data_IF_149355201042
#
_entry.id   IF_149355201042
#
_cell.length_a   1.000
_cell.length_b   1.000
_cell.length_c   1.000
_cell.angle_alpha   90.00
_cell.angle_beta   90.00
_cell.angle_gamma   90.00
#
_symmetry.space_group_name_H-M   'P 1'
#
loop_
_entity.id
_entity.type
_entity.pdbx_description
1 polymer ?
#
# COMPACT_ATOMS: atom_id res chain seq x y z
N UNK A 1 0.78 6.62 -23.46
CA UNK A 1 1.33 6.75 -21.62
C UNK A 1 0.77 7.56 -21.09
N UNK A 2 -0.17 7.06 -20.38
CA UNK A 2 -1.01 8.16 -19.23
C UNK A 2 -0.47 8.50 -18.11
N UNK A 3 0.13 9.10 -17.55
CA UNK A 3 0.53 9.52 -16.00
C UNK A 3 -0.58 10.57 -15.95
N UNK A 4 -1.76 10.12 -14.68
CA UNK A 4 -2.72 10.29 -14.28
C UNK A 4 -2.05 10.78 -12.87
N UNK A 5 -2.13 12.41 -13.00
CA UNK A 5 -1.80 12.56 -11.27
C UNK A 5 -2.69 12.68 -10.65
N UNK A 6 -2.67 11.73 -9.84
CA UNK A 6 -4.29 11.86 -8.67
C UNK A 6 -4.27 13.59 -8.23
N UNK A 7 -5.44 13.88 -8.84
CA UNK A 7 -6.28 15.48 -8.24
C UNK A 7 -7.80 15.00 -7.45
N UNK A 8 -7.32 15.08 -5.84
CA UNK A 8 -8.92 15.12 -5.15
C UNK A 8 -9.95 15.29 -5.93
N UNK A 9 -10.03 15.85 -6.38
CA UNK A 9 -11.45 16.44 -6.83
C UNK A 9 -11.75 16.46 -7.89
N UNK A 10 -11.98 15.11 -8.44
CA UNK A 10 -12.85 14.27 -9.90
C UNK A 10 -13.28 13.11 -9.68
N UNK A 11 -14.49 13.20 -9.25
CA UNK A 11 -15.52 12.04 -8.97
C UNK A 11 -15.14 11.34 -9.92
N UNK A 12 -14.63 9.73 -9.82
CA UNK A 12 -15.08 8.75 -10.09
C UNK A 12 -16.46 7.79 -8.71
N UNK A 13 -17.39 7.95 -8.92
CA UNK A 13 -18.61 7.11 -8.30
C UNK A 13 -17.96 5.76 -7.84
N UNK A 14 -16.98 4.86 -7.79
CA UNK A 14 -16.72 3.35 -7.15
C UNK A 14 -15.41 3.79 -6.38
N UNK A 15 -14.71 5.04 -5.69
CA UNK A 15 -13.76 5.14 -4.76
C UNK A 15 -14.69 5.80 -3.48
N UNK A 16 -15.94 6.27 -3.28
CA UNK A 16 -16.54 6.99 -2.40
C UNK A 16 -16.57 6.09 -1.30
N UNK A 17 -16.90 4.90 -1.06
CA UNK A 17 -16.76 3.93 0.19
C UNK A 17 -15.55 3.66 0.98
N UNK A 18 -14.58 3.36 0.17
CA UNK A 18 -13.15 3.31 0.38
C UNK A 18 -12.83 4.75 1.37
N UNK A 19 -12.63 5.69 1.04
CA UNK A 19 -12.36 6.88 1.75
C UNK A 19 -12.88 7.03 2.98
N UNK A 20 -14.13 6.62 3.60
CA UNK A 20 -14.53 6.65 5.20
C UNK A 20 -13.86 5.62 6.03
N UNK A 21 -13.68 4.24 5.35
CA UNK A 21 -13.23 3.06 5.69
C UNK A 21 -11.21 3.31 6.08
N UNK A 22 -10.28 3.99 5.06
CA UNK A 22 -8.96 4.96 5.04
C UNK A 22 -8.89 6.20 6.34
N UNK A 23 -10.07 6.17 6.64
CA UNK A 23 -10.02 7.37 7.96
C UNK A 23 -9.71 6.94 9.25
N UNK A 24 -10.75 5.74 9.34
CA UNK A 24 -10.20 5.08 10.79
C UNK A 24 -10.16 3.05 10.79
N UNK A 25 -9.31 2.99 10.06
CA UNK A 25 -8.43 1.37 10.20
C UNK A 25 -8.38 0.67 11.75
N UNK A 26 -8.63 1.27 12.64
CA UNK A 26 -8.53 0.96 13.72
C UNK A 26 -9.89 0.11 14.54
N UNK A 27 -11.37 0.87 13.78
CA UNK A 27 -12.45 0.52 13.96
C UNK A 27 -12.63 -0.98 14.21
N UNK A 28 -12.39 -1.50 13.42
CA UNK A 28 -12.66 -2.68 12.42
C UNK A 28 -12.07 -3.85 12.79
N UNK A 29 -10.65 -4.48 13.84
CA UNK A 29 -10.23 -5.76 13.77
C UNK A 29 -9.67 -5.55 15.34
N UNK A 30 -10.86 -5.18 16.45
CA UNK A 30 -10.02 -5.59 18.01
C UNK A 30 -9.02 -6.56 17.93
N UNK A 31 -8.45 -7.26 16.96
CA UNK A 31 -7.54 -8.09 16.92
C UNK A 31 -6.06 -7.65 17.07
N UNK A 32 -5.66 -6.96 16.21
CA UNK A 32 -5.23 -6.05 15.72
C UNK A 32 -4.45 -5.02 16.71
N UNK A 33 -5.71 -4.31 16.99
CA UNK A 33 -5.78 -3.60 18.21
C UNK A 33 -5.11 -4.02 19.94
N UNK A 34 -4.80 -5.08 19.75
CA UNK A 34 -4.49 -5.73 21.27
C UNK A 34 -2.59 -6.17 20.82
N UNK A 35 -2.93 -6.07 19.40
CA UNK A 35 -0.79 -6.75 19.16
C UNK A 35 -0.16 -5.43 18.79
N UNK A 36 -0.87 -4.35 18.35
CA UNK A 36 -0.39 -3.08 18.22
C UNK A 36 -0.74 -2.17 19.62
N UNK A 37 -1.13 -2.74 20.48
CA UNK A 37 -1.81 -2.18 21.78
C UNK A 37 -0.80 -1.99 23.07
N UNK A 38 -0.39 -3.20 22.75
CA UNK A 38 0.83 -3.55 23.73
C UNK A 38 2.22 -3.36 23.24
N UNK A 39 2.27 -2.73 22.48
CA UNK A 39 3.60 -2.15 21.43
C UNK A 39 3.92 -0.31 21.25
N UNK A 40 3.06 0.44 22.01
CA UNK A 40 2.93 1.81 22.04
C UNK A 40 2.19 2.90 23.06
N UNK A 41 3.51 3.11 23.97
CA UNK A 41 3.80 4.00 24.28
C UNK A 41 4.49 4.85 23.37
N UNK A 42 3.79 6.25 22.93
CA UNK A 42 4.57 7.24 22.02
C UNK A 42 5.59 6.91 20.86
N UNK A 43 4.75 6.36 19.95
CA UNK A 43 5.01 6.14 18.83
C UNK A 43 4.52 7.43 17.79
N UNK A 44 5.08 8.27 17.32
CA UNK A 44 4.96 9.03 15.98
C UNK A 44 4.46 8.08 14.81
N UNK A 45 3.55 8.23 14.26
CA UNK A 45 3.08 7.17 13.11
C UNK A 45 2.57 8.33 11.57
N UNK A 46 3.28 8.07 10.78
CA UNK A 46 3.44 8.64 9.44
C UNK A 46 2.71 7.71 8.56
N UNK A 47 2.09 8.67 7.56
CA UNK A 47 1.52 7.59 6.22
C UNK A 47 2.38 7.94 5.06
N UNK A 48 2.80 6.75 4.30
CA UNK A 48 3.68 7.01 3.64
C UNK A 48 2.77 7.15 2.37
N UNK A 49 3.47 8.42 1.31
CA UNK A 49 3.07 8.91 -0.22
C UNK A 49 2.89 7.44 -1.15
N UNK A 50 1.74 7.49 -1.70
CA UNK A 50 0.97 5.96 -2.07
C UNK A 50 0.50 6.44 -3.89
N UNK A 51 1.13 5.78 -4.78
CA UNK A 51 0.61 5.75 -5.93
C UNK A 51 0.27 4.19 -6.81
N UNK A 52 -0.79 4.36 -7.27
CA UNK A 52 -1.13 3.16 -7.89
C UNK A 52 -1.76 3.15 -9.07
N UNK A 53 -0.90 2.19 -9.93
CA UNK A 53 -1.57 2.07 -11.39
C UNK A 53 -1.62 0.46 -11.95
N UNK A 54 -1.81 0.66 -13.20
CA UNK A 54 -2.34 -0.87 -13.86
C UNK A 54 -1.49 -0.72 -15.07
N UNK A 55 -1.22 -1.82 -15.14
CA UNK A 55 -1.15 -1.91 -17.49
C UNK A 55 -2.11 -3.28 -17.89
N UNK A 56 -1.88 -3.70 -18.62
CA UNK A 56 -2.65 -5.08 -19.12
C UNK A 56 -2.63 -5.89 -18.27
N UNK A 57 -1.15 -6.47 -17.81
CA UNK A 57 -0.63 -7.64 -17.32
C UNK A 57 -0.95 -7.66 -15.17
N UNK A 58 -0.58 -6.12 -15.19
CA UNK A 58 0.26 -5.67 -13.53
C UNK A 58 -0.69 -4.66 -12.98
N UNK A 59 -0.73 -4.81 -12.03
CA UNK A 59 -1.00 -3.63 -11.05
C UNK A 59 -0.06 -3.25 -10.47
N UNK A 60 0.08 -2.02 -9.82
CA UNK A 60 1.34 -1.64 -9.36
C UNK A 60 0.65 -0.79 -8.10
N UNK A 61 1.73 -1.27 -6.93
CA UNK A 61 1.50 -0.09 -6.08
C UNK A 61 2.92 0.26 -5.13
N UNK A 62 3.10 1.80 -5.45
CA UNK A 62 4.48 2.72 -5.04
C UNK A 62 4.31 3.28 -3.80
N UNK A 63 5.32 2.87 -2.89
CA UNK A 63 5.28 3.69 -1.97
C UNK A 63 6.55 4.02 -1.41
N UNK A 64 6.31 5.72 -0.90
CA UNK A 64 7.91 6.36 -0.63
C UNK A 64 7.98 6.54 0.93
N UNK A 65 9.16 5.75 0.95
CA UNK A 65 9.63 4.92 2.20
C UNK A 65 11.15 5.69 2.16
N UNK A 66 11.85 6.69 1.63
CA UNK A 66 12.91 7.02 2.28
C UNK A 66 14.09 6.51 3.60
N UNK A 67 14.38 6.11 3.48
CA UNK A 67 15.45 5.65 4.78
C UNK A 67 14.70 4.73 5.49
N UNK A 68 13.82 4.05 4.94
CA UNK A 68 13.64 2.68 5.27
C UNK A 68 14.65 1.42 4.90
N UNK A 69 15.24 0.78 5.67
CA UNK A 69 15.92 -0.54 4.86
C UNK A 69 15.29 -1.13 5.36
N UNK A 70 14.84 -2.47 4.12
CA UNK A 70 14.67 -3.70 3.63
C UNK A 70 14.43 -5.11 5.24
N UNK A 71 15.11 -4.97 6.31
CA UNK A 71 14.82 -5.37 7.21
C UNK A 71 14.42 -5.03 7.96
N UNK A 72 13.78 -3.58 7.84
CA UNK A 72 12.68 -2.53 8.48
C UNK A 72 11.19 -2.26 8.60
N UNK A 73 11.19 -3.36 6.99
CA UNK A 73 10.13 -3.25 6.35
C UNK A 73 9.21 -4.66 6.13
N UNK A 74 8.10 -4.80 6.28
CA UNK A 74 7.02 -6.02 6.69
C UNK A 74 6.51 -5.16 5.27
N UNK A 75 5.60 -6.57 4.53
CA UNK A 75 5.04 -6.36 3.41
C UNK A 75 3.58 -7.65 3.28
N UNK A 76 2.71 -7.86 3.27
CA UNK A 76 1.74 -8.57 3.73
C UNK A 76 0.35 -8.56 2.98
N UNK A 77 -0.34 -9.79 2.05
CA UNK A 77 -1.42 -9.59 1.62
C UNK A 77 -2.51 -10.40 2.50
N UNK A 78 -3.34 -9.86 3.02
CA UNK A 78 -4.73 -10.94 3.64
C UNK A 78 -6.05 -10.31 3.49
N UNK A 79 -6.45 -11.07 3.09
CA UNK A 79 -8.53 -10.96 2.58
C UNK A 79 -8.44 -9.17 1.84
N UNK A 80 -7.39 -9.52 0.61
CA UNK A 80 -7.22 -8.46 -0.54
C UNK A 80 -6.54 -7.39 0.48
N UNK A 81 -6.23 -7.21 1.33
CA UNK A 81 -5.57 -6.27 1.56
C UNK A 81 -4.28 -6.50 1.57
N UNK A 82 -3.11 -5.25 0.73
CA UNK A 82 -1.95 -5.46 0.93
C UNK A 82 -2.00 -4.02 2.28
N UNK A 83 -1.58 -4.66 3.07
CA UNK A 83 -0.25 -4.11 4.21
C UNK A 83 1.16 -4.10 4.27
N UNK A 84 1.58 -2.80 4.25
CA UNK A 84 2.50 -2.47 4.22
C UNK A 84 3.58 -1.09 5.37
N UNK A 85 3.89 -2.24 5.93
CA UNK A 85 4.50 -1.48 7.33
C UNK A 85 6.30 -1.12 7.79
N UNK A 86 6.34 -0.22 8.26
CA UNK A 86 7.64 0.44 8.31
C UNK A 86 8.13 1.31 8.93
N UNK A 87 9.12 0.39 10.10
CA UNK A 87 9.95 1.49 11.02
C UNK A 87 10.91 2.48 10.06
N UNK A 88 11.39 3.79 10.14
CA UNK A 88 12.05 4.85 10.02
C UNK A 88 12.97 5.06 11.02
N UNK A 89 14.27 4.93 11.17
CA UNK A 89 14.90 5.64 12.40
C UNK A 89 15.49 6.74 12.01
N UNK A 90 15.61 7.84 12.60
CA UNK A 90 15.80 9.14 12.50
C UNK A 90 17.11 9.68 13.56
N UNK A 91 18.12 10.22 13.58
CA UNK A 91 19.00 10.55 14.05
C UNK A 91 19.30 12.20 14.07
N UNK A 92 18.59 13.06 15.29
CA UNK A 92 18.83 14.38 14.94
C UNK A 92 20.19 14.86 15.66
N UNK A 93 21.35 14.63 15.90
CA UNK A 93 22.30 14.62 16.58
C UNK A 93 22.79 13.18 17.42
N UNK A 94 23.01 13.80 18.97
CA UNK A 94 22.91 12.32 19.74
C UNK A 94 21.53 11.53 20.59
N UNK A 95 20.31 12.15 19.84
CA UNK A 95 19.51 11.98 19.97
C UNK A 95 18.87 11.04 19.11
N UNK A 96 18.13 9.90 19.01
CA UNK A 96 17.41 8.65 18.36
C UNK A 96 16.23 8.59 18.48
N UNK A 97 15.29 8.82 17.34
CA UNK A 97 13.76 9.15 17.25
C UNK A 97 13.47 7.72 16.24
N UNK A 98 12.04 6.73 16.22
CA UNK A 98 12.00 6.21 15.44
C UNK A 98 10.04 6.83 14.90
N UNK A 99 10.22 6.60 13.54
CA UNK A 99 8.98 6.62 12.88
C UNK A 99 7.97 5.52 12.52
N UNK A 100 7.14 5.31 12.90
CA UNK A 100 6.28 3.95 12.07
C UNK A 100 5.39 4.49 11.27
N UNK A 101 6.03 4.15 9.60
CA UNK A 101 5.13 3.99 8.40
C UNK A 101 4.19 3.01 8.64
N UNK A 102 2.99 3.16 7.89
CA UNK A 102 2.32 1.97 7.92
C UNK A 102 0.96 2.85 6.97
N UNK A 103 0.58 1.32 5.86
CA UNK A 103 -0.39 1.68 4.93
C UNK A 103 -1.18 0.75 4.53
N UNK A 104 -2.50 0.40 3.95
CA UNK A 104 -3.54 -0.48 3.36
C UNK A 104 -4.30 -0.34 2.36
N UNK A 105 -3.88 -0.91 1.48
CA UNK A 105 -4.81 -0.36 0.13
C UNK A 105 -5.47 -1.91 -0.46
N UNK A 106 -6.38 -1.64 -0.72
CA UNK A 106 -7.45 -2.72 -1.37
C UNK A 106 -6.96 -2.89 -2.46
N UNK A 107 -6.66 -4.57 -2.73
CA UNK A 107 -6.09 -5.42 -3.95
C UNK A 107 -7.99 -5.73 -4.83
N UNK A 108 -7.51 -5.68 -6.26
CA UNK A 108 -8.91 -5.98 -7.34
C UNK A 108 -8.83 -7.12 -6.44
N UNK A 109 -10.27 -7.65 -7.11
CA UNK A 109 -10.43 -9.45 -7.17
C UNK A 109 -9.43 -9.75 -9.03
N UNK A 110 -9.38 -10.71 -8.83
CA UNK A 110 -8.09 -11.24 -10.26
C UNK A 110 -6.64 -11.28 -9.89
N UNK A 111 -5.76 -10.74 -9.12
CA UNK A 111 -4.75 -10.53 -8.95
C UNK A 111 -4.16 -12.35 -8.91
N UNK A 112 -2.82 -12.73 -8.89
CA UNK A 112 -2.54 -13.86 -8.96
C UNK A 112 -1.31 -14.34 -7.46
N UNK A 113 -2.23 -14.55 -6.55
CA UNK A 113 -1.25 -13.94 -5.49
C UNK A 113 0.05 -14.57 -5.47
N UNK A 114 0.16 -15.94 -6.41
CA UNK A 114 1.56 -17.04 -6.15
C UNK A 114 2.22 -15.35 -7.21
N UNK A 115 2.37 -14.98 -7.96
CA UNK A 115 3.03 -14.21 -8.66
C UNK A 115 3.66 -12.87 -8.08
N UNK A 116 2.87 -12.64 -7.10
CA UNK A 116 3.14 -11.37 -6.03
C UNK A 116 4.65 -10.97 -5.77
N UNK A 117 5.60 -9.86 -6.22
CA UNK A 117 6.72 -9.49 -6.14
C UNK A 117 6.85 -8.14 -5.92
N UNK A 118 7.37 -7.85 -4.73
CA UNK A 118 8.09 -6.48 -4.13
C UNK A 118 9.41 -6.04 -4.37
N UNK A 119 10.30 -4.78 -4.70
CA UNK A 119 11.00 -4.59 -4.73
C UNK A 119 11.42 -3.10 -3.97
N UNK A 120 12.26 -2.71 -3.38
CA UNK A 120 13.03 -1.46 -2.75
C UNK A 120 13.74 -0.94 -3.49
N UNK A 121 13.77 0.10 -3.98
CA UNK A 121 14.72 0.80 -4.74
C UNK A 121 14.80 2.55 -4.68
N UNK A 122 16.07 2.67 -4.43
CA UNK A 122 15.78 4.24 -4.16
C UNK A 122 14.73 5.29 -2.98
N UNK A 123 14.53 4.57 -2.28
CA UNK A 123 13.28 4.68 -0.77
C UNK A 123 11.88 4.29 -1.48
N UNK A 124 11.93 4.01 -2.69
CA UNK A 124 10.61 3.58 -3.35
C UNK A 124 10.52 2.14 -3.32
N UNK A 125 9.50 1.51 -2.70
CA UNK A 125 8.55 0.10 -2.26
C UNK A 125 7.75 0.28 -3.58
N UNK A 126 8.24 -0.74 -4.64
CA UNK A 126 7.02 -1.03 -5.89
C UNK A 126 6.73 -2.32 -5.35
N UNK A 127 5.32 -2.94 -5.56
CA UNK A 127 5.09 -3.87 -5.42
C UNK A 127 3.96 -3.97 -6.52
N UNK A 128 4.31 -5.09 -6.98
CA UNK A 128 3.53 -5.66 -8.41
C UNK A 128 2.64 -6.79 -8.18
N UNK A 129 1.52 -6.72 -8.68
CA UNK A 129 0.64 -7.95 -8.46
C UNK A 129 0.03 -8.29 -9.76
N UNK A 130 0.16 -9.27 -10.29
CA UNK A 130 0.10 -9.69 -11.67
C UNK A 130 -1.29 -10.10 -11.84
N UNK A 131 -1.93 -9.71 -12.96
CA UNK A 131 -3.57 -10.01 -12.89
C UNK A 131 -3.56 -11.78 -13.57
N UNK A 132 -4.81 -12.14 -13.09
CA UNK A 132 -5.04 -13.39 -13.65
C UNK A 132 -5.17 -13.48 -15.55
N UNK A 133 -5.05 -14.61 -15.78
CA UNK A 133 -4.89 -14.95 -17.19
C UNK A 133 -6.42 -14.41 -17.30
N UNK A 134 -7.28 -15.11 -17.06
CA UNK A 134 -8.84 -15.01 -17.20
C UNK A 134 -9.14 -13.66 -17.38
N UNK A 135 -8.73 -12.60 -16.79
CA UNK A 135 -8.70 -11.13 -16.54
C UNK A 135 -8.30 -10.38 -17.30
N UNK A 136 -7.77 -10.61 -18.29
CA UNK A 136 -6.90 -9.95 -19.30
C UNK A 136 -7.82 -9.44 -20.05
N UNK A 137 -7.94 -7.96 -20.24
CA UNK A 137 -8.80 -7.58 -21.50
C UNK A 137 -9.05 -8.44 -22.82
N UNK A 138 -10.26 -8.69 -23.10
CA UNK A 138 -10.22 -9.66 -24.51
C UNK A 138 -10.08 -7.95 -25.44
N UNK A 139 -9.88 -8.00 -26.72
CA UNK A 139 -9.90 -7.29 -27.73
C UNK A 139 -11.51 -7.91 -28.22
N UNK A 140 -12.32 -7.13 -28.60
CA UNK A 140 -14.00 -6.90 -29.47
C UNK A 140 -13.99 -6.38 -30.59
N UNK A 141 -13.79 -6.86 -31.61
CA UNK A 141 -13.47 -6.59 -32.54
C UNK A 141 -15.26 -5.81 -33.34
N UNK A 142 -15.32 -5.38 -33.78
CA UNK A 142 -16.94 -4.50 -34.25
C UNK A 142 -16.85 -5.06 -35.65
N UNK A 143 -18.27 -5.74 -35.89
CA UNK A 143 -18.33 -5.84 -37.17
C UNK A 143 -19.20 -4.78 -37.98
#
# INVERSE_FOLDING_TARGET
>A
MKITRFNPSLNLGRVADFDQWLRNPFAAFPLMGQLLGDFAPAFTSGRPATDVHEDKDNYYACFELPGVKKEDLKVEIHDRLLNVSAERKEKNGEQESSLTLCRSISVPEGVNAEGISARLEDGILVVTLPKQEHRKPKLIEIA
#
